data_IF_517156093532
#
_entry.id   IF_517156093532
#
_cell.length_a   1.000
_cell.length_b   1.000
_cell.length_c   1.000
_cell.angle_alpha   90.00
_cell.angle_beta   90.00
_cell.angle_gamma   90.00
#
_symmetry.space_group_name_H-M   'P 1'
#
loop_
_entity.id
_entity.type
_entity.pdbx_description
1 polymer ?
#
# COMPACT_ATOMS: atom_id res chain seq x y z
N UNK A 1 -0.30 11.91 -9.12
CA UNK A 1 0.81 10.77 -9.44
C UNK A 1 0.13 9.55 -8.99
N UNK A 2 -0.67 9.16 -7.70
CA UNK A 2 -1.80 7.92 -7.79
C UNK A 2 -2.50 7.45 -9.17
N UNK A 3 -3.01 8.14 -9.41
CA UNK A 3 -4.60 8.21 -10.55
C UNK A 3 -3.14 7.48 -11.77
N UNK A 4 -2.40 8.18 -12.30
CA UNK A 4 -1.44 8.46 -13.47
C UNK A 4 -0.39 7.04 -13.23
N UNK A 5 -0.40 6.17 -12.00
CA UNK A 5 0.12 5.35 -11.99
C UNK A 5 -0.44 3.80 -12.32
N UNK A 6 -1.77 4.21 -12.46
CA UNK A 6 -2.26 2.61 -13.25
C UNK A 6 -1.86 1.88 -14.05
N UNK A 7 -1.40 0.69 -14.35
CA UNK A 7 -1.00 -0.11 -14.84
C UNK A 7 0.68 0.02 -15.05
N UNK A 8 1.12 0.56 -14.40
CA UNK A 8 2.51 0.87 -14.41
C UNK A 8 3.32 -0.28 -13.51
N UNK A 9 4.87 -0.76 -14.85
CA UNK A 9 5.29 -1.84 -14.66
C UNK A 9 6.56 -1.07 -13.55
N UNK A 10 6.54 -0.01 -12.79
CA UNK A 10 7.46 0.64 -13.02
C UNK A 10 8.00 0.29 -11.00
N UNK A 11 6.72 -0.40 -10.56
CA UNK A 11 6.93 -0.71 -9.08
C UNK A 11 6.98 -2.62 -8.82
N UNK A 12 7.04 -3.41 -9.95
CA UNK A 12 7.45 -3.97 -9.58
C UNK A 12 8.43 -5.29 -9.67
N UNK A 13 9.50 -4.73 -9.71
CA UNK A 13 10.45 -5.76 -9.21
C UNK A 13 11.99 -4.15 -8.25
N UNK A 14 11.86 -4.83 -7.21
CA UNK A 14 13.49 -4.23 -6.33
C UNK A 14 14.45 -5.27 -6.24
N UNK A 15 15.78 -4.84 -7.03
CA UNK A 15 16.38 -6.01 -6.63
C UNK A 15 17.88 -5.61 -5.33
N UNK A 16 18.03 -6.76 -4.76
CA UNK A 16 18.61 -6.42 -3.37
C UNK A 16 19.58 -7.68 -2.96
N UNK A 17 20.58 -7.47 -2.16
CA UNK A 17 21.32 -8.43 -1.89
C UNK A 17 20.96 -9.15 -0.94
N UNK A 18 20.67 -10.17 -0.61
CA UNK A 18 20.48 -11.07 0.19
C UNK A 18 20.64 -12.08 0.51
N UNK A 19 21.84 -12.71 1.75
CA UNK A 19 22.55 -13.55 2.27
C UNK A 19 23.67 -13.65 0.85
N UNK A 20 24.22 -12.79 0.25
CA UNK A 20 24.96 -12.78 -0.74
C UNK A 20 24.66 -13.00 -2.31
N UNK A 21 23.58 -13.11 -2.43
CA UNK A 21 22.92 -12.97 -3.48
C UNK A 21 21.82 -12.03 -4.04
N UNK A 22 21.80 -11.76 -5.42
CA UNK A 22 20.99 -10.96 -6.04
C UNK A 22 19.55 -11.00 -5.84
N UNK A 23 18.93 -10.88 -5.16
CA UNK A 23 17.36 -11.18 -5.44
C UNK A 23 16.29 -10.17 -5.64
N UNK A 24 15.77 -10.24 -6.34
CA UNK A 24 13.88 -9.61 -6.74
C UNK A 24 13.29 -9.87 -5.25
N UNK A 25 13.45 -8.97 -4.33
CA UNK A 25 12.87 -8.80 -3.02
C UNK A 25 11.17 -8.50 -3.04
N UNK A 26 10.52 -7.79 -4.16
CA UNK A 26 9.18 -7.88 -4.90
C UNK A 26 8.58 -9.18 -5.63
N UNK A 27 9.68 -10.17 -5.65
CA UNK A 27 8.65 -11.55 -6.15
C UNK A 27 8.06 -11.40 -7.61
N UNK A 28 8.26 -9.99 -8.22
CA UNK A 28 8.09 -9.89 -9.80
C UNK A 28 6.16 -9.20 -9.56
N UNK A 29 6.37 -8.15 -8.70
CA UNK A 29 5.24 -7.20 -7.77
C UNK A 29 4.32 -8.01 -7.26
N UNK A 30 4.56 -9.22 -6.38
CA UNK A 30 4.02 -9.91 -5.18
C UNK A 30 3.81 -9.52 -4.02
N UNK A 31 4.96 -8.60 -3.79
CA UNK A 31 5.15 -8.10 -2.53
C UNK A 31 5.49 -6.22 -2.45
N UNK A 32 5.00 -5.85 -3.47
CA UNK A 32 4.96 -4.25 -4.17
C UNK A 32 4.46 -3.64 -3.01
N UNK A 33 2.88 -3.39 -2.91
CA UNK A 33 2.00 -2.43 -2.31
C UNK A 33 2.46 -1.53 -1.23
N UNK A 34 3.55 -2.13 -0.20
CA UNK A 34 4.20 -1.39 0.33
C UNK A 34 5.64 -0.34 -0.26
N UNK A 35 6.31 -1.05 -1.59
CA UNK A 35 7.26 -0.45 -2.07
C UNK A 35 6.79 1.13 -3.25
N UNK A 36 5.56 0.52 -3.68
CA UNK A 36 4.77 1.38 -4.32
C UNK A 36 4.31 2.60 -3.74
N UNK A 37 3.30 2.12 -2.55
CA UNK A 37 3.15 3.82 -1.37
C UNK A 37 4.49 4.44 -1.10
N UNK A 38 5.42 3.63 -0.65
CA UNK A 38 6.72 4.53 -0.16
C UNK A 38 7.43 5.10 -1.37
N UNK A 39 7.29 4.46 -2.39
CA UNK A 39 8.07 5.50 -3.47
C UNK A 39 7.45 6.67 -3.89
N UNK A 40 6.42 6.48 -3.98
CA UNK A 40 5.23 7.90 -4.25
C UNK A 40 5.47 9.17 -2.91
N UNK A 41 4.97 8.53 -1.57
CA UNK A 41 5.29 9.59 -0.32
C UNK A 41 6.25 9.85 -0.31
N UNK A 42 7.75 9.00 -0.82
CA UNK A 42 9.04 9.37 -0.33
C UNK A 42 9.72 10.68 -1.54
N UNK A 43 9.16 10.58 -2.79
CA UNK A 43 9.08 11.32 -4.13
C UNK A 43 8.83 13.03 -3.74
N UNK A 44 7.85 12.70 -2.82
CA UNK A 44 7.30 14.49 -2.13
C UNK A 44 7.71 14.46 -0.92
N UNK A 45 8.53 13.69 -0.31
CA UNK A 45 9.40 13.96 0.70
C UNK A 45 8.23 13.83 2.04
N UNK A 46 7.39 12.96 2.26
CA UNK A 46 6.23 12.89 2.78
C UNK A 46 6.55 11.59 3.93
N UNK A 47 7.60 10.95 3.52
CA UNK A 47 8.18 9.97 4.57
C UNK A 47 9.44 9.96 4.17
N UNK A 48 10.46 9.17 5.34
CA UNK A 48 12.12 9.79 5.49
C UNK A 48 12.82 8.93 4.35
N UNK A 49 12.30 7.15 3.96
CA UNK A 49 13.06 6.86 3.43
C UNK A 49 12.05 6.01 2.71
N UNK A 50 12.36 5.10 1.72
CA UNK A 50 11.80 4.09 0.96
C UNK A 50 11.72 2.78 1.75
N UNK A 51 10.65 2.04 1.46
CA UNK A 51 9.92 0.89 2.18
C UNK A 51 9.55 -0.45 1.12
N UNK A 52 9.84 -1.91 1.31
CA UNK A 52 9.77 -2.46 1.01
C UNK A 52 8.34 -3.39 1.48
N UNK A 53 8.54 -3.15 2.61
CA UNK A 53 7.83 -3.81 3.69
C UNK A 53 6.07 -2.79 4.60
N UNK A 54 5.30 -3.16 4.55
CA UNK A 54 3.95 -2.67 4.91
C UNK A 54 4.27 -1.97 6.46
N UNK A 55 5.39 -2.79 7.69
CA UNK A 55 5.46 -2.35 8.62
C UNK A 55 6.78 -1.63 8.50
N UNK A 56 7.71 -1.33 8.11
CA UNK A 56 8.28 -0.21 7.58
C UNK A 56 7.91 1.12 7.39
N UNK A 57 7.03 1.09 6.31
CA UNK A 57 6.23 2.04 5.89
C UNK A 57 5.59 2.49 7.19
N UNK A 58 4.84 2.11 7.79
CA UNK A 58 3.43 2.34 8.92
C UNK A 58 4.97 3.17 10.55
N UNK A 59 6.20 2.56 10.48
CA UNK A 59 6.66 3.47 11.19
C UNK A 59 7.37 4.35 10.57
N UNK A 60 7.84 4.40 9.59
CA UNK A 60 8.13 5.54 9.00
C UNK A 60 7.17 7.16 8.80
N UNK A 61 5.64 6.50 8.02
CA UNK A 61 4.60 7.51 8.46
C UNK A 61 4.16 8.14 9.73
N UNK A 62 4.40 7.36 10.37
CA UNK A 62 4.18 7.91 11.99
C UNK A 62 5.47 9.03 12.57
N UNK A 63 6.28 8.42 12.08
CA UNK A 63 7.59 9.41 12.56
C UNK A 63 7.64 10.81 11.33
N UNK A 64 7.49 10.51 10.37
CA UNK A 64 6.90 11.78 9.93
C UNK A 64 5.25 12.65 9.67
N UNK A 65 5.07 12.40 10.84
CA UNK A 65 3.95 13.45 11.03
C UNK A 65 2.45 12.80 10.60
N UNK A 66 2.29 11.78 10.20
CA UNK A 66 0.95 11.33 9.85
C UNK A 66 0.73 10.50 11.28
N UNK A 67 -1.01 10.73 11.22
CA UNK A 67 -1.48 10.32 12.37
C UNK A 67 -2.72 9.73 11.89
N UNK A 68 -3.12 8.03 13.03
CA UNK A 68 -4.15 7.41 12.51
C UNK A 68 -5.62 8.00 12.93
N UNK A 69 -6.56 7.75 12.03
CA UNK A 69 -7.81 8.98 11.52
C UNK A 69 -8.82 7.73 11.15
N UNK A 70 -10.02 8.25 11.89
CA UNK A 70 -11.42 7.29 11.39
C UNK A 70 -11.90 7.67 9.73
N UNK A 71 -10.89 9.32 9.29
CA UNK A 71 -11.63 9.74 8.00
C UNK A 71 -11.04 9.28 7.15
N UNK A 72 -12.11 8.48 5.80
CA UNK A 72 -11.74 8.16 4.55
C UNK A 72 -11.31 9.71 3.47
N UNK A 73 -10.51 10.19 3.68
CA UNK A 73 -9.98 11.54 2.62
C UNK A 73 -9.29 10.90 1.51
N UNK A 74 -9.41 12.08 0.31
CA UNK A 74 -8.43 11.66 -0.73
C UNK A 74 -7.04 12.08 -0.47
N UNK A 75 -6.14 10.80 -0.47
CA UNK A 75 -4.31 10.90 -0.43
C UNK A 75 -4.42 10.50 1.02
N UNK A 76 -5.12 10.14 1.77
CA UNK A 76 -5.13 9.10 3.02
C UNK A 76 -4.04 8.28 2.33
N UNK A 77 -3.54 7.17 3.74
CA UNK A 77 -2.92 5.85 3.48
C UNK A 77 -3.90 4.75 4.11
N UNK A 78 -4.19 4.24 3.58
CA UNK A 78 -5.25 3.08 4.26
C UNK A 78 -4.37 1.73 3.90
N UNK A 79 -4.66 1.06 5.33
CA UNK A 79 -4.02 -0.61 5.54
C UNK A 79 -5.41 -1.21 5.70
N UNK A 80 -5.26 -2.43 4.89
CA UNK A 80 -6.21 -4.14 5.17
C UNK A 80 -5.34 -4.65 5.47
N UNK A 81 -6.26 -5.53 6.56
CA UNK A 81 -6.08 -7.11 6.93
C UNK A 81 -5.30 -7.91 6.38
N UNK A 82 -3.90 -8.44 7.14
CA UNK A 82 -3.56 -9.38 6.49
C UNK A 82 -4.30 -10.47 5.72
N UNK A 83 -4.12 -11.18 4.69
CA UNK A 83 -4.45 -12.57 3.59
C UNK A 83 -3.96 -13.15 3.78
N UNK A 84 -4.00 -14.72 3.76
CA UNK A 84 -3.15 -15.82 2.96
C UNK A 84 -2.81 -15.18 1.73
N UNK A 85 -1.66 -15.27 1.08
CA UNK A 85 -1.20 -15.21 0.00
C UNK A 85 -1.04 -16.38 -0.73
N UNK A 86 -1.09 -16.45 -1.91
CA UNK A 86 -0.90 -17.67 -2.18
C UNK A 86 -0.07 -18.72 -1.93
N UNK A 87 1.49 -18.41 -1.28
CA UNK A 87 2.42 -18.71 -1.08
C UNK A 87 2.13 -18.95 0.76
N UNK A 88 1.11 -18.77 1.19
CA UNK A 88 0.94 -19.77 2.51
C UNK A 88 1.01 -18.05 3.65
N UNK A 89 1.85 -17.59 3.20
CA UNK A 89 2.14 -16.50 3.98
C UNK A 89 1.45 -15.16 3.97
N UNK A 90 1.14 -14.73 5.47
CA UNK A 90 0.45 -13.95 5.09
C UNK A 90 0.76 -12.49 5.35
N UNK A 91 0.49 -11.24 4.63
CA UNK A 91 0.62 -10.21 4.26
C UNK A 91 -0.86 -8.86 4.75
N UNK A 92 -0.46 -8.26 5.37
CA UNK A 92 -1.11 -6.56 4.91
C UNK A 92 -0.97 -6.30 3.91
N UNK A 93 -1.89 -5.50 3.14
CA UNK A 93 -2.11 -4.40 2.16
C UNK A 93 -2.10 -2.97 2.49
N UNK A 94 -1.46 -2.18 1.81
CA UNK A 94 -1.40 -0.47 1.93
C UNK A 94 -1.97 -0.46 0.74
N UNK A 95 -2.99 1.03 0.76
CA UNK A 95 -2.96 2.24 -0.88
C UNK A 95 -3.41 3.12 -0.55
N UNK A 96 -3.61 4.22 -1.31
CA UNK A 96 -3.99 5.61 -1.37
C UNK A 96 -5.58 5.53 -1.44
N UNK A 97 -5.85 6.13 -0.12
CA UNK A 97 -7.37 6.74 -1.06
C UNK A 97 -7.54 7.33 -1.41
N UNK A 98 -8.37 7.46 -2.66
CA UNK A 98 -8.64 8.23 -3.82
C UNK A 98 -9.98 9.07 -3.59
N UNK A 99 -10.78 8.28 -3.04
CA UNK A 99 -12.58 9.31 -2.87
C UNK A 99 -12.78 8.34 -1.97
N UNK A 100 -14.30 8.70 -1.31
CA UNK A 100 -14.59 8.13 -0.32
C UNK A 100 -14.97 6.41 -0.17
N UNK A 101 -14.82 5.79 -1.92
CA UNK A 101 -15.28 4.53 -1.90
C UNK A 101 -14.25 4.26 -2.95
N UNK A 102 -13.24 4.75 -3.12
CA UNK A 102 -11.95 4.17 -4.10
C UNK A 102 -10.95 4.36 -3.45
N UNK A 103 -10.09 3.41 -3.48
CA UNK A 103 -8.25 3.30 -3.68
C UNK A 103 -7.86 2.73 -4.79
N UNK A 104 -6.13 3.35 -4.77
CA UNK A 104 -5.15 2.79 -5.36
C UNK A 104 -4.27 1.73 -4.39
N UNK A 105 -3.79 0.65 -5.08
CA UNK A 105 -2.66 -0.03 -4.24
C UNK A 105 -2.04 -0.87 -5.61
N UNK A 106 -0.80 -1.26 -5.33
CA UNK A 106 0.05 -2.11 -6.20
C UNK A 106 -0.52 -3.60 -6.04
N UNK A 107 -1.52 -4.55 -7.31
CA UNK A 107 -2.59 -5.74 -6.95
C UNK A 107 -0.77 -6.74 -7.24
N UNK A 108 -1.13 -7.78 -6.05
CA UNK A 108 -0.21 -8.74 -6.52
C UNK A 108 -0.44 -10.02 -7.47
N UNK A 109 -2.18 -9.89 -8.41
CA UNK A 109 -2.93 -10.57 -9.69
C UNK A 109 -2.29 -9.84 -10.33
N UNK A 110 -2.44 -8.74 -10.63
CA UNK A 110 -1.65 -7.73 -12.00
C UNK A 110 -0.88 -7.39 -12.16
N UNK A 111 -0.01 -7.58 -10.76
CA UNK A 111 1.52 -7.23 -10.99
C UNK A 111 1.39 -5.44 -11.26
N UNK A 112 0.69 -4.65 -10.96
CA UNK A 112 0.51 -2.99 -11.63
C UNK A 112 -0.22 -2.55 -10.33
N UNK A 113 -0.17 -1.10 -10.22
CA UNK A 113 -0.94 -0.54 -9.56
C UNK A 113 -2.53 -0.80 -10.17
N UNK A 114 -3.43 -0.94 -9.54
CA UNK A 114 -5.09 -0.87 -9.94
C UNK A 114 -5.76 0.10 -8.87
N UNK A 115 -7.26 -0.15 -9.30
CA UNK A 115 -8.26 1.00 -8.59
C UNK A 115 -9.18 -0.17 -8.26
N UNK A 116 -9.70 -0.57 -6.35
CA UNK A 116 -10.17 -1.10 -5.89
C UNK A 116 -11.12 -0.29 -5.18
N UNK A 117 -12.50 -1.20 -4.94
CA UNK A 117 -13.11 -0.43 -3.99
C UNK A 117 -12.64 -0.35 -2.72
N UNK A 118 -12.95 0.54 -1.79
CA UNK A 118 -12.12 0.51 -0.48
C UNK A 118 -12.09 -0.57 0.53
N UNK A 119 -13.06 -0.94 0.35
CA UNK A 119 -13.62 -2.61 1.22
C UNK A 119 -12.87 -3.95 0.32
N UNK A 120 -12.60 -3.31 -0.98
CA UNK A 120 -12.67 -4.59 -1.66
C UNK A 120 -14.20 -5.89 -2.23
N UNK A 121 -15.16 -4.20 -2.11
CA UNK A 121 -16.67 -4.62 -2.00
C UNK A 121 -17.13 -5.71 -0.56
N UNK A 122 -18.13 -6.02 -0.68
CA UNK A 122 -18.86 -6.69 -0.01
C UNK A 122 -19.17 -8.53 0.34
N UNK A 123 -18.80 -8.99 1.02
CA UNK A 123 -19.78 -10.45 1.65
C UNK A 123 -20.89 -10.38 1.53
N UNK A 124 -21.70 -11.42 1.09
CA UNK A 124 -23.08 -11.66 0.82
C UNK A 124 -24.15 -11.04 2.44
N UNK A 125 -23.44 -11.07 3.39
CA UNK A 125 -24.17 -10.14 4.58
C UNK A 125 -23.80 -9.19 4.62
N UNK A 126 -23.16 -8.26 3.83
CA UNK A 126 -22.84 -6.89 3.71
C UNK A 126 -21.59 -6.63 4.52
N UNK A 127 -20.76 -6.91 5.13
CA UNK A 127 -19.52 -7.04 5.81
C UNK A 127 -18.98 -6.57 4.43
N UNK A 128 -18.00 -6.07 4.50
CA UNK A 128 -16.36 -5.83 4.26
C UNK A 128 -15.91 -7.16 3.40
N UNK A 129 -15.25 -7.39 2.16
CA UNK A 129 -14.39 -8.25 1.84
C UNK A 129 -12.92 -7.88 2.20
N UNK A 130 -12.25 -6.83 2.21
CA UNK A 130 -11.42 -6.97 3.42
C UNK A 130 -11.47 -5.76 4.02
N UNK A 131 -11.57 -5.92 5.48
CA UNK A 131 -11.73 -4.86 6.45
C UNK A 131 -10.74 -3.99 6.56
N UNK A 132 -10.46 -2.81 6.62
CA UNK A 132 -9.47 -1.43 6.94
C UNK A 132 -9.24 -1.71 8.27
N UNK A 133 -7.61 -1.90 8.49
CA UNK A 133 -7.10 -1.90 9.66
C UNK A 133 -6.81 -0.44 10.39
N UNK A 134 -6.42 0.17 9.58
CA UNK A 134 -5.90 1.75 10.25
C UNK A 134 -6.20 2.59 8.63
N UNK A 135 -6.25 3.84 9.49
CA UNK A 135 -6.06 4.81 7.72
C UNK A 135 -4.97 5.90 8.86
N UNK A 136 -4.12 6.28 7.48
CA UNK A 136 -3.10 7.28 8.38
C UNK A 136 -3.69 8.77 7.34
N UNK A 137 -3.54 10.09 7.79
CA UNK A 137 -3.48 11.16 6.92
C UNK A 137 -2.19 12.47 7.54
N UNK A 138 -1.86 13.53 7.28
CA UNK A 138 -0.78 13.79 7.43
C UNK A 138 -1.77 15.05 7.90
N UNK A 139 -1.53 15.37 9.23
CA UNK A 139 -2.15 16.49 9.72
C UNK A 139 -0.96 18.11 9.16
N UNK A 140 -1.78 19.00 8.51
CA UNK A 140 -1.98 19.98 7.83
C UNK A 140 -2.50 20.26 6.67
N UNK A 141 -2.70 19.14 5.77
CA UNK A 141 -2.95 19.33 4.72
C UNK A 141 -5.04 18.95 4.45
N UNK A 142 -5.22 18.87 5.52
CA UNK A 142 -6.67 19.07 6.13
C UNK A 142 -7.19 20.82 5.96
#
# INVERSE_FOLDING_TARGET
MVRNSLGAKLFRNLYAEVKGKEQDILRNGDLSCAFYVAMLLHQFRLIAEPHATVAGLVRDLQRSGWVKSDKVVPGAVVLWEEEAHKSGERHAHVGFVIDGMTAVSHSDSERVPVEHHITFGSNNDGSPKRPITAIYVLEGFL
#
